data_IF_420661732216
#
_entry.id   IF_420661732216
#
_cell.length_a   1.000
_cell.length_b   1.000
_cell.length_c   1.000
_cell.angle_alpha   90.00
_cell.angle_beta   90.00
_cell.angle_gamma   90.00
#
_symmetry.space_group_name_H-M   'P 1'
#
loop_
_entity.id
_entity.type
_entity.pdbx_description
1 polymer ?
#
# COMPACT_ATOMS: atom_id res chain seq x y z
N UNK A 1 -0.68 -5.73 19.84
CA UNK A 1 -0.45 -4.38 18.81
C UNK A 1 -1.47 -5.65 17.30
N UNK A 2 -2.10 -5.09 16.77
CA UNK A 2 -2.56 -5.91 15.45
C UNK A 2 -1.76 -5.61 14.58
N UNK A 3 -1.01 -7.24 13.82
CA UNK A 3 -0.75 -7.06 12.70
C UNK A 3 -1.46 -7.17 11.38
N UNK A 4 -0.12 -5.67 10.52
CA UNK A 4 -1.29 -5.83 9.50
C UNK A 4 -1.34 -7.05 8.57
N UNK A 5 -2.36 -6.50 7.94
CA UNK A 5 -2.84 -8.17 7.56
C UNK A 5 -2.61 -8.32 5.80
N UNK A 6 -2.43 -9.28 4.99
CA UNK A 6 -1.88 -9.01 3.40
C UNK A 6 -3.31 -9.08 3.00
N UNK A 7 -2.91 -8.37 1.47
CA UNK A 7 -1.80 -7.56 1.04
C UNK A 7 -1.80 -6.16 1.53
N UNK A 8 -0.40 -6.10 1.43
CA UNK A 8 0.60 -4.78 2.17
C UNK A 8 0.11 -3.67 0.71
N UNK A 9 -0.01 -2.49 0.84
CA UNK A 9 -0.56 -1.32 -0.54
C UNK A 9 0.56 -0.27 -0.18
N UNK A 10 1.77 0.12 -0.47
CA UNK A 10 2.47 0.90 -0.49
C UNK A 10 2.84 1.94 -1.52
N UNK A 11 3.05 3.11 -0.89
CA UNK A 11 3.03 4.52 -2.29
C UNK A 11 4.20 5.00 -2.05
N UNK A 12 5.24 5.49 -2.99
CA UNK A 12 6.37 6.39 -3.18
C UNK A 12 6.33 7.56 -2.57
N UNK A 13 7.49 8.02 -2.57
CA UNK A 13 7.04 9.60 -2.84
C UNK A 13 7.31 10.63 -4.56
N UNK A 14 7.26 9.55 -5.53
CA UNK A 14 6.48 9.51 -6.49
C UNK A 14 5.16 9.44 -7.22
N UNK A 15 4.66 9.17 -5.80
CA UNK A 15 3.12 8.03 -5.46
C UNK A 15 3.64 7.24 -6.69
N UNK A 16 3.91 6.12 -6.43
CA UNK A 16 4.04 4.89 -7.26
C UNK A 16 3.46 4.26 -6.47
N UNK A 17 2.41 2.81 -6.62
CA UNK A 17 1.96 2.11 -5.83
C UNK A 17 2.62 0.98 -6.26
N UNK A 18 2.64 -0.10 -5.06
CA UNK A 18 2.90 -1.23 -5.02
C UNK A 18 2.01 -2.09 -3.87
N UNK A 19 1.45 -3.22 -4.54
CA UNK A 19 0.73 -4.51 -3.72
C UNK A 19 1.70 -5.66 -3.52
N UNK A 20 1.73 -5.83 -2.45
CA UNK A 20 2.78 -6.64 -1.81
C UNK A 20 1.61 -8.23 -1.25
N UNK A 21 2.49 -9.28 -1.07
CA UNK A 21 1.74 -10.21 -0.55
C UNK A 21 1.45 -10.20 1.10
N UNK A 22 2.17 -9.50 1.40
CA UNK A 22 2.38 -9.54 2.74
C UNK A 22 3.46 -8.81 3.64
N UNK A 23 3.01 -8.43 4.99
CA UNK A 23 4.65 -7.08 5.43
C UNK A 23 5.32 -8.09 4.87
N UNK A 24 5.85 -9.25 5.64
CA UNK A 24 7.12 -9.92 5.01
C UNK A 24 8.03 -9.66 3.79
N UNK A 25 7.36 -9.61 2.86
CA UNK A 25 7.46 -9.33 1.68
C UNK A 25 7.60 -8.24 1.31
N UNK A 26 7.20 -7.21 1.98
CA UNK A 26 7.12 -5.61 1.58
C UNK A 26 8.63 -5.27 2.55
N UNK A 27 8.56 -5.51 3.99
CA UNK A 27 10.16 -5.27 4.36
C UNK A 27 11.20 -5.80 3.96
N UNK A 28 10.97 -7.06 3.25
CA UNK A 28 12.53 -7.62 2.32
C UNK A 28 12.60 -7.20 0.83
N UNK A 29 11.21 -6.29 0.56
CA UNK A 29 11.44 -5.96 -0.95
C UNK A 29 11.86 -4.44 -1.19
N UNK A 30 11.49 -3.83 0.26
CA UNK A 30 12.22 -2.34 0.52
C UNK A 30 12.83 -1.95 0.73
N UNK A 31 13.58 -0.58 0.43
CA UNK A 31 15.22 -0.68 -0.17
C UNK A 31 15.30 0.55 1.25
N UNK A 32 14.74 2.02 1.05
CA UNK A 32 14.71 3.10 1.76
C UNK A 32 13.47 3.77 2.02
N UNK A 33 13.53 3.71 3.62
CA UNK A 33 12.33 4.03 4.04
C UNK A 33 12.13 5.43 4.29
N UNK A 34 12.83 6.62 3.34
CA UNK A 34 12.36 7.91 3.71
C UNK A 34 11.70 7.99 2.10
N UNK A 35 11.73 6.44 1.02
CA UNK A 35 10.76 6.88 0.17
C UNK A 35 9.32 6.63 0.30
N UNK A 36 9.13 5.68 1.20
CA UNK A 36 7.63 5.62 1.93
C UNK A 36 6.92 6.63 2.02
N UNK A 37 6.05 7.21 1.49
CA UNK A 37 5.16 8.34 2.01
C UNK A 37 3.53 7.32 2.74
N UNK A 38 3.00 6.57 2.32
CA UNK A 38 1.80 6.12 2.72
C UNK A 38 2.00 4.37 2.79
N UNK A 39 1.21 3.51 3.50
CA UNK A 39 1.06 2.47 3.41
C UNK A 39 -0.31 2.22 4.16
N UNK A 40 -1.02 0.76 3.34
CA UNK A 40 -2.17 0.62 3.97
C UNK A 40 -2.18 -1.16 3.75
N UNK A 41 -2.89 -1.61 4.82
CA UNK A 41 -2.99 -3.21 5.00
C UNK A 41 -4.17 -3.17 3.86
N UNK A 42 -4.59 -4.72 4.05
CA UNK A 42 -6.36 -5.34 3.47
C UNK A 42 -7.03 -4.80 4.02
N UNK A 43 -7.51 -4.13 5.07
CA UNK A 43 -8.76 -3.25 5.57
C UNK A 43 -8.44 -1.73 5.76
N UNK A 44 -7.30 -1.27 4.73
CA UNK A 44 -7.17 0.05 4.49
C UNK A 44 -6.45 0.79 6.00
N UNK A 45 -6.16 0.11 7.03
CA UNK A 45 -5.52 0.01 8.17
C UNK A 45 -4.04 1.18 8.04
N UNK A 46 -3.93 2.12 7.96
CA UNK A 46 -2.85 2.78 7.85
C UNK A 46 -1.41 2.57 8.46
N UNK A 47 -0.82 2.51 8.00
CA UNK A 47 1.10 1.88 8.34
C UNK A 47 2.01 2.94 7.99
N UNK A 48 2.90 2.83 8.66
CA UNK A 48 4.29 3.24 8.93
C UNK A 48 4.96 2.55 8.92
N UNK A 49 6.26 3.18 8.02
CA UNK A 49 7.51 2.50 7.99
C UNK A 49 8.77 3.18 8.57
N UNK A 50 9.57 2.13 9.52
CA UNK A 50 10.71 2.52 10.06
C UNK A 50 11.57 1.69 9.88
N UNK A 51 12.99 2.39 9.86
CA UNK A 51 14.16 1.68 9.90
C UNK A 51 15.41 2.10 9.30
N UNK A 52 16.35 0.60 9.06
CA UNK A 52 17.64 1.32 8.34
C UNK A 52 17.03 0.73 6.63
N UNK A 53 17.99 1.88 5.94
CA UNK A 53 17.90 1.15 4.37
C UNK A 53 18.13 -0.29 4.13
N UNK A 54 17.27 -0.97 3.80
CA UNK A 54 17.60 -2.37 3.51
C UNK A 54 16.96 -3.61 5.00
N UNK A 55 16.54 -2.85 5.79
CA UNK A 55 16.15 -3.29 7.16
C UNK A 55 14.97 -2.48 7.97
N UNK A 56 13.85 -1.77 6.72
CA UNK A 56 12.69 -1.43 7.47
C UNK A 56 11.70 -2.57 8.12
N UNK A 57 10.69 -1.82 8.93
CA UNK A 57 9.54 -2.55 9.22
C UNK A 57 8.58 -1.27 9.46
N UNK A 58 7.08 -2.60 9.09
CA UNK A 58 5.96 -2.16 9.07
C UNK A 58 5.12 -2.00 9.65
N UNK A 59 4.47 -1.34 10.49
CA UNK A 59 4.15 -1.28 11.89
C UNK A 59 2.42 -0.35 11.67
N UNK A 60 1.07 -1.00 11.97
CA UNK A 60 -0.17 -0.24 12.05
C UNK A 60 0.25 0.96 12.83
N UNK A 61 -0.12 2.34 11.86
CA UNK A 61 0.24 3.86 12.57
C UNK A 61 -1.34 4.06 13.31
N UNK A 62 -2.58 3.04 13.03
CA UNK A 62 -3.92 3.38 13.43
C UNK A 62 -4.96 1.96 13.44
N UNK A 63 -5.85 1.77 14.56
CA UNK A 63 -7.04 0.84 13.86
C UNK A 63 -8.23 1.21 12.92
N UNK A 64 -8.27 2.06 12.37
CA UNK A 64 -9.09 2.42 12.10
C UNK A 64 -9.23 2.22 10.37
N UNK A 65 -9.94 1.87 9.51
CA UNK A 65 -9.72 2.51 8.05
C UNK A 65 -9.83 3.30 7.80
N UNK A 66 -9.00 3.69 6.72
CA UNK A 66 -9.00 4.87 6.08
C UNK A 66 -9.04 4.74 4.62
N UNK A 67 -10.64 4.01 3.97
CA UNK A 67 -10.84 3.87 2.78
C UNK A 67 -10.65 5.01 1.57
N UNK A 68 -10.86 6.21 2.03
CA UNK A 68 -10.99 7.48 1.29
C UNK A 68 -9.55 7.80 0.68
N UNK A 69 -8.96 7.74 1.98
CA UNK A 69 -7.33 7.93 1.12
C UNK A 69 -6.72 6.83 0.55
N UNK A 70 -6.73 5.41 0.94
CA UNK A 70 -6.29 5.00 0.20
C UNK A 70 -6.92 4.68 -1.60
N UNK A 71 -8.45 5.15 -1.52
CA UNK A 71 -8.66 5.41 -3.10
C UNK A 71 -8.01 6.70 -3.55
N UNK A 72 -8.59 7.47 -2.78
CA UNK A 72 -7.79 9.03 -3.18
C UNK A 72 -6.23 8.61 -3.94
N UNK A 73 -5.56 7.93 -3.03
CA UNK A 73 -3.82 7.54 -3.49
C UNK A 73 -3.65 6.63 -4.45
N UNK A 74 -4.54 5.72 -4.50
CA UNK A 74 -4.46 4.82 -6.24
C UNK A 74 -5.12 5.44 -7.35
N UNK A 75 -6.10 5.94 -7.13
CA UNK A 75 -6.77 7.34 -8.55
C UNK A 75 -5.57 7.98 -8.83
N UNK A 76 -4.66 8.61 -7.83
CA UNK A 76 -3.61 9.35 -7.90
C UNK A 76 -2.67 8.41 -9.00
N UNK A 77 -2.26 7.32 -8.71
CA UNK A 77 -1.21 7.04 -8.91
C UNK A 77 -2.03 6.20 -10.68
N UNK A 78 -3.15 5.87 -10.95
CA UNK A 78 -3.58 5.66 -12.06
C UNK A 78 -3.04 6.62 -13.05
N UNK A 79 -3.73 7.78 -12.54
CA UNK A 79 -3.92 9.23 -13.83
C UNK A 79 -2.28 9.52 -13.86
N UNK A 80 -1.12 8.98 -13.40
CA UNK A 80 0.12 9.71 -13.08
C UNK A 80 1.03 8.84 -13.83
N UNK A 81 0.79 7.33 -13.62
CA UNK A 81 1.53 6.10 -13.82
C UNK A 81 1.09 4.89 -14.91
N UNK A 82 0.15 5.13 -15.05
CA UNK A 82 -0.87 4.27 -16.30
C UNK A 82 -2.01 4.69 -16.94
N UNK A 83 -1.17 5.56 -18.07
CA UNK A 83 -2.10 6.16 -18.89
C UNK A 83 -3.15 4.97 -19.67
N UNK A 84 -4.66 6.15 -19.93
CA UNK A 84 -5.58 5.14 -20.39
C UNK A 84 -6.19 3.99 -19.48
N UNK A 85 -5.20 3.39 -18.43
CA UNK A 85 -6.07 2.21 -17.09
C UNK A 85 -6.80 3.14 -16.10
N UNK A 86 -7.57 2.62 -15.82
CA UNK A 86 -8.92 3.20 -14.61
C UNK A 86 -8.73 2.43 -13.54
N UNK A 87 -8.76 3.34 -12.41
CA UNK A 87 -8.55 2.56 -10.64
C UNK A 87 -9.56 1.79 -10.45
N UNK A 88 -9.41 0.36 -9.94
CA UNK A 88 -11.08 -0.20 -9.64
C UNK A 88 -12.28 0.46 -9.04
N UNK A 89 -12.76 0.41 -9.85
CA UNK A 89 -14.25 1.37 -9.14
C UNK A 89 -15.47 0.28 -8.44
N UNK A 90 -15.13 -0.50 -7.65
CA UNK A 90 -15.84 -1.50 -6.51
C UNK A 90 -16.09 -0.72 -5.36
N UNK A 91 -17.19 -0.72 -4.71
CA UNK A 91 -17.78 0.02 -3.75
C UNK A 91 -16.97 -1.13 -2.46
N UNK A 92 -16.84 -1.94 -2.45
CA UNK A 92 -16.80 -3.08 -1.44
C UNK A 92 -15.40 -3.21 -1.70
N UNK A 93 -14.51 -2.78 -0.48
CA UNK A 93 -13.39 -2.71 -0.36
C UNK A 93 -12.23 -3.24 -0.52
N UNK A 94 -12.70 -5.04 0.04
CA UNK A 94 -12.62 -5.53 0.19
C UNK A 94 -11.64 -6.51 -1.93
N UNK A 95 -13.26 -6.15 -2.72
CA UNK A 95 -13.17 -6.25 -3.80
C UNK A 95 -12.41 -5.33 -4.46
N UNK A 96 -12.00 -4.21 -4.21
CA UNK A 96 -11.16 -3.03 -4.33
C UNK A 96 -9.69 -3.49 -4.32
N UNK A 97 -9.15 -4.03 -3.13
CA UNK A 97 -8.20 -4.21 -2.98
C UNK A 97 -7.68 -5.65 -3.28
N UNK A 98 -8.85 -6.34 -3.96
CA UNK A 98 -8.08 -7.75 -4.83
C UNK A 98 -8.00 -7.51 -6.26
N UNK A 99 -8.68 -6.79 -6.53
CA UNK A 99 -8.86 -5.67 -8.20
C UNK A 99 -7.14 -4.93 -8.13
N UNK A 100 -6.16 -4.60 -7.39
CA UNK A 100 -5.13 -3.83 -7.85
C UNK A 100 -4.00 -4.73 -8.26
N UNK A 101 -3.49 -4.49 -9.28
CA UNK A 101 -2.18 -5.28 -9.99
C UNK A 101 -1.24 -5.40 -8.54
N UNK A 102 -0.95 -6.62 -8.84
CA UNK A 102 0.37 -7.13 -7.45
C UNK A 102 1.53 -7.34 -8.46
N UNK A 103 2.54 -6.91 -7.52
CA UNK A 103 3.70 -6.84 -7.77
C UNK A 103 4.36 -8.69 -7.33
N UNK A 104 5.40 -9.15 -8.16
CA UNK A 104 6.42 -10.36 -7.58
C UNK A 104 5.31 -11.60 -7.70
N UNK A 105 4.93 -11.89 -8.82
CA UNK A 105 3.82 -13.18 -9.06
C UNK A 105 4.96 -14.88 -8.51
#
# INVERSE_FOLDING_TARGET
MDTPIGPVIIFDDDFYMYVLRDRASAEAWWEMPDEFTHGFDALARPLGMTGEPHQVRLELTGGAADEAELRRLVAGHYRRHLRGQEPPRTSSLSDFVAALPREGR
#
